data_IF_790129613044
#
_entry.id   IF_790129613044
#
_cell.length_a   1.000
_cell.length_b   1.000
_cell.length_c   1.000
_cell.angle_alpha   90.00
_cell.angle_beta   90.00
_cell.angle_gamma   90.00
#
_symmetry.space_group_name_H-M   'P 1'
#
loop_
_entity.id
_entity.type
_entity.pdbx_description
1 polymer ?
#
# COMPACT_ATOMS: atom_id res chain seq x y z
N UNK A 1 13.96 -3.55 24.64
CA UNK A 1 13.81 -3.04 23.31
C UNK A 1 12.65 -3.32 22.59
N UNK A 2 11.21 -3.14 23.07
CA UNK A 2 10.45 -3.68 22.62
C UNK A 2 10.42 -3.31 21.30
N UNK A 3 9.82 -4.97 20.98
CA UNK A 3 9.23 -5.35 19.35
C UNK A 3 8.15 -4.14 18.95
N UNK A 4 7.98 -3.18 17.98
CA UNK A 4 7.43 -2.14 17.42
C UNK A 4 6.27 -3.57 17.53
N UNK A 5 4.72 -2.82 17.29
CA UNK A 5 3.72 -3.48 17.14
C UNK A 5 3.42 -4.23 15.72
N UNK A 6 3.72 -5.75 15.38
CA UNK A 6 3.24 -6.24 14.52
C UNK A 6 1.97 -5.67 13.78
N UNK A 7 2.22 -4.87 13.59
CA UNK A 7 1.13 -4.16 12.18
C UNK A 7 0.38 -5.38 10.96
N UNK A 8 -0.32 -5.65 11.30
CA UNK A 8 -0.99 -6.28 10.37
C UNK A 8 -1.31 -5.70 9.02
N UNK A 9 -0.41 -6.01 8.10
CA UNK A 9 -0.60 -4.93 6.82
C UNK A 9 -1.97 -5.76 6.15
N UNK A 10 -2.93 -5.07 5.79
CA UNK A 10 -4.03 -5.99 5.40
C UNK A 10 -3.45 -5.01 3.91
N UNK A 11 -3.81 -6.32 2.58
CA UNK A 11 -3.21 -5.62 0.95
C UNK A 11 -5.32 -5.00 0.65
N UNK A 12 -5.12 -3.90 0.08
CA UNK A 12 -6.08 -3.05 0.13
C UNK A 12 -6.49 -3.33 -1.55
N UNK A 13 -5.65 -3.36 -2.04
CA UNK A 13 -5.35 -3.34 -4.01
C UNK A 13 -4.01 -3.61 -4.49
N UNK A 14 -3.70 -4.09 -5.36
CA UNK A 14 -3.29 -4.49 -6.39
C UNK A 14 -3.17 -4.13 -7.56
N UNK A 15 -1.98 -3.85 -8.01
CA UNK A 15 -1.61 -2.58 -9.48
C UNK A 15 -0.18 -2.87 -10.04
N UNK A 16 0.01 -3.31 -11.52
CA UNK A 16 0.45 -3.41 -12.52
C UNK A 16 1.58 -2.29 -12.17
N UNK A 17 3.00 -2.70 -11.85
CA UNK A 17 4.29 -1.85 -11.73
C UNK A 17 4.25 -1.34 -13.41
N UNK A 18 3.93 -2.08 -14.52
CA UNK A 18 3.98 -1.15 -15.67
C UNK A 18 2.66 -0.81 -16.19
N UNK A 19 2.69 1.27 -15.39
CA UNK A 19 1.33 1.66 -15.76
C UNK A 19 1.95 2.42 -17.31
N UNK A 20 1.26 2.98 -18.55
CA UNK A 20 1.68 3.84 -19.28
C UNK A 20 2.17 4.71 -18.61
N UNK A 21 3.53 4.93 -19.57
CA UNK A 21 4.14 6.12 -18.89
C UNK A 21 3.35 7.57 -18.31
N UNK A 22 3.69 7.79 -17.07
CA UNK A 22 2.91 9.09 -16.39
C UNK A 22 1.81 8.72 -15.50
N UNK A 23 1.41 7.62 -15.43
CA UNK A 23 0.55 7.20 -14.79
C UNK A 23 0.94 6.29 -13.46
N UNK A 24 0.87 6.56 -11.93
CA UNK A 24 1.08 5.66 -10.95
C UNK A 24 -0.01 5.83 -10.26
N UNK A 25 -0.59 4.35 -10.21
CA UNK A 25 -2.34 4.39 -9.59
C UNK A 25 -2.13 3.57 -8.43
N UNK A 26 -1.03 3.28 -8.12
CA UNK A 26 -0.79 2.81 -6.55
C UNK A 26 -0.73 3.82 -5.71
N UNK A 27 0.13 4.74 -5.90
CA UNK A 27 0.47 6.50 -5.65
C UNK A 27 -0.70 7.11 -5.29
N UNK A 28 -1.66 6.89 -6.45
CA UNK A 28 -3.02 7.76 -6.63
C UNK A 28 -3.68 7.00 -5.30
N UNK A 29 -3.76 5.82 -5.49
CA UNK A 29 -5.12 4.98 -4.89
C UNK A 29 -4.48 5.22 -3.05
N UNK A 30 -3.20 5.16 -2.67
CA UNK A 30 -2.73 5.82 -1.52
C UNK A 30 -2.73 6.54 -0.77
N UNK A 31 -3.08 7.87 -1.66
CA UNK A 31 -3.29 9.11 -1.58
C UNK A 31 -4.42 9.18 -1.24
N UNK A 32 -5.33 8.93 -1.97
CA UNK A 32 -6.86 8.74 -2.02
C UNK A 32 -7.47 8.15 -0.68
N UNK A 33 -6.20 6.98 -0.05
CA UNK A 33 -6.48 6.28 1.19
C UNK A 33 -6.54 7.17 2.38
N UNK A 34 -5.49 8.01 1.90
CA UNK A 34 -4.79 9.20 3.30
C UNK A 34 -5.72 9.96 3.65
N UNK A 35 -6.37 10.87 2.01
CA UNK A 35 -7.15 12.00 2.11
C UNK A 35 -8.37 11.26 3.25
N UNK A 36 -8.70 10.08 2.68
CA UNK A 36 -9.76 9.72 3.40
C UNK A 36 -9.75 9.23 5.18
N UNK A 37 -8.78 9.51 5.47
CA UNK A 37 -8.34 9.01 6.78
C UNK A 37 -7.70 7.86 7.16
N UNK A 38 -7.41 6.67 6.02
CA UNK A 38 -6.87 5.24 6.42
C UNK A 38 -4.83 5.61 5.91
N UNK A 39 -4.34 4.32 6.97
CA UNK A 39 -2.80 5.05 6.56
C UNK A 39 -2.73 3.54 5.36
N UNK A 40 -2.45 4.34 4.12
CA UNK A 40 -2.42 3.35 3.17
C UNK A 40 -0.99 3.80 2.72
N UNK A 41 -0.24 2.44 2.60
CA UNK A 41 1.53 2.48 2.03
C UNK A 41 1.35 1.34 0.64
N UNK A 42 2.36 2.07 -0.20
CA UNK A 42 2.76 1.70 -1.54
C UNK A 42 3.84 0.32 -1.08
N UNK A 43 3.69 -0.96 -1.48
CA UNK A 43 4.80 -1.75 -1.28
C UNK A 43 5.01 -1.91 -2.91
N UNK A 44 6.28 -2.32 -3.36
CA UNK A 44 7.03 -3.32 -4.40
C UNK A 44 6.50 -4.78 -4.26
N UNK A 45 5.65 -5.24 -4.79
CA UNK A 45 5.85 -7.27 -4.52
C UNK A 45 7.30 -7.19 -6.08
N UNK A 46 8.31 -7.59 -5.56
CA UNK A 46 9.42 -7.89 -6.58
C UNK A 46 9.12 -9.52 -7.45
N UNK A 47 7.97 -10.56 -6.56
CA UNK A 47 7.89 -11.65 -6.75
C UNK A 47 6.92 -11.36 -8.53
N UNK A 48 6.03 -10.64 -8.14
CA UNK A 48 4.66 -10.95 -9.35
C UNK A 48 5.29 -9.06 -10.00
N UNK A 49 6.14 -8.78 -9.94
CA UNK A 49 6.43 -6.92 -10.51
C UNK A 49 5.16 -6.14 -10.26
N UNK A 50 4.27 -5.95 -9.23
CA UNK A 50 3.45 -5.52 -8.52
C UNK A 50 3.65 -4.45 -7.55
N UNK A 51 2.64 -3.15 -7.56
CA UNK A 51 2.66 -2.75 -6.79
C UNK A 51 1.27 -3.03 -5.72
N UNK A 52 1.59 -3.22 -4.13
CA UNK A 52 0.82 -3.68 -3.51
C UNK A 52 0.17 -2.53 -2.84
N UNK A 53 -0.91 -1.77 -2.65
CA UNK A 53 -1.65 -0.74 -1.73
C UNK A 53 -2.05 -1.34 0.04
N UNK A 54 -1.28 -1.19 0.46
CA UNK A 54 -1.19 -1.88 1.87
C UNK A 54 -2.28 -1.52 2.44
N UNK A 55 -2.59 -1.22 3.64
CA UNK A 55 -3.12 -0.67 5.00
C UNK A 55 -2.31 -0.98 6.78
N UNK A 56 -1.85 -0.27 7.15
CA UNK A 56 -1.80 -0.60 8.59
C UNK A 56 -2.89 -0.54 9.33
N UNK A 57 -3.50 -1.56 9.03
CA UNK A 57 -4.57 -1.60 10.43
C UNK A 57 -4.05 -2.06 11.85
N UNK A 58 -3.58 -0.68 12.39
CA UNK A 58 -3.33 -0.89 14.08
C UNK A 58 -4.45 -1.62 14.35
N UNK A 59 -4.28 -2.46 14.90
CA UNK A 59 -5.03 -3.94 15.73
C UNK A 59 -5.18 -3.13 16.80
N UNK A 60 -6.06 -2.35 17.41
CA UNK A 60 -6.27 -1.91 18.81
C UNK A 60 -6.86 -2.38 19.90
#
# INVERSE_FOLDING_TARGET
MDTAPEQARTVLERLPAGGRRGSWPAEEFAASQRVQGTTAQVVMDLRTDQFLVVTDTATQ
#
